data_IF_208461226929
#
_entry.id   IF_208461226929
#
_cell.length_a   1.000
_cell.length_b   1.000
_cell.length_c   1.000
_cell.angle_alpha   90.00
_cell.angle_beta   90.00
_cell.angle_gamma   90.00
#
_symmetry.space_group_name_H-M   'P 1'
#
loop_
_entity.id
_entity.type
_entity.pdbx_description
1 polymer ?
#
# COMPACT_ATOMS: atom_id res chain seq x y z
N UNK A 1 22.36 -13.82 -72.26
CA UNK A 1 23.01 -14.27 -71.03
C UNK A 1 22.95 -13.76 -69.67
N UNK A 2 22.58 -14.97 -68.69
CA UNK A 2 22.64 -14.99 -67.46
C UNK A 2 23.69 -14.63 -66.64
N UNK A 3 23.25 -14.09 -65.98
CA UNK A 3 24.07 -14.27 -64.04
C UNK A 3 23.76 -13.87 -63.54
N UNK A 4 23.23 -14.08 -61.98
CA UNK A 4 23.22 -12.81 -61.17
C UNK A 4 23.98 -12.63 -60.26
N UNK A 5 24.65 -12.02 -59.23
CA UNK A 5 25.14 -12.37 -57.88
C UNK A 5 24.41 -11.57 -56.51
N UNK A 6 24.04 -12.27 -55.70
CA UNK A 6 23.81 -11.82 -54.56
C UNK A 6 25.02 -11.35 -53.27
N UNK A 7 24.78 -10.28 -53.07
CA UNK A 7 25.98 -9.98 -51.67
C UNK A 7 25.26 -9.26 -50.81
N UNK A 8 25.05 -9.35 -49.35
CA UNK A 8 25.60 -9.96 -48.09
C UNK A 8 25.48 -9.18 -47.19
N UNK A 9 24.52 -9.27 -46.28
CA UNK A 9 24.42 -8.87 -45.10
C UNK A 9 25.48 -9.26 -43.92
N UNK A 10 26.50 -8.43 -43.62
CA UNK A 10 27.02 -8.96 -42.05
C UNK A 10 26.87 -8.07 -41.07
N UNK A 11 25.85 -8.78 -40.18
CA UNK A 11 25.63 -7.86 -38.87
C UNK A 11 26.94 -7.95 -37.59
N UNK A 12 27.57 -7.22 -37.43
CA UNK A 12 28.80 -7.62 -36.11
C UNK A 12 27.99 -7.45 -35.06
N UNK A 13 27.71 -9.18 -34.35
CA UNK A 13 27.65 -9.87 -32.84
C UNK A 13 28.43 -9.07 -32.03
N UNK A 14 28.92 -8.28 -31.02
CA UNK A 14 30.16 -8.58 -30.00
C UNK A 14 29.72 -8.51 -29.00
N UNK A 15 29.53 -9.91 -28.73
CA UNK A 15 29.79 -10.54 -27.40
C UNK A 15 30.32 -9.38 -26.67
N UNK A 16 29.80 -9.07 -25.23
CA UNK A 16 31.16 -8.22 -23.72
C UNK A 16 30.64 -9.68 -23.49
N UNK A 17 31.93 -10.03 -22.47
CA UNK A 17 31.93 -10.98 -21.40
C UNK A 17 31.49 -10.05 -20.37
N UNK A 18 31.08 -10.37 -19.12
CA UNK A 18 30.78 -8.94 -18.05
C UNK A 18 31.75 -10.79 -17.14
N UNK A 19 32.76 -10.31 -16.66
CA UNK A 19 33.64 -11.70 -15.66
C UNK A 19 32.99 -10.79 -14.00
N UNK A 20 32.36 -12.12 -13.58
CA UNK A 20 31.80 -11.40 -12.32
C UNK A 20 33.32 -12.01 -11.34
N UNK A 21 33.80 -10.70 -10.44
CA UNK A 21 34.98 -11.11 -9.19
C UNK A 21 34.17 -10.77 -7.85
N UNK A 22 34.25 -12.34 -7.18
CA UNK A 22 33.65 -12.19 -6.62
C UNK A 22 34.50 -11.98 -5.24
N UNK A 23 34.53 -11.38 -4.20
CA UNK A 23 34.65 -11.24 -2.67
C UNK A 23 35.01 -9.70 -2.20
N UNK A 24 34.94 -9.44 -0.92
CA UNK A 24 34.98 -10.67 0.39
C UNK A 24 34.54 -9.76 1.42
N UNK A 25 34.15 -10.42 2.81
CA UNK A 25 33.16 -9.64 3.30
C UNK A 25 34.10 -8.58 4.49
N UNK A 26 33.75 -7.96 4.99
CA UNK A 26 33.90 -7.28 6.52
C UNK A 26 33.20 -7.41 7.49
N UNK A 27 33.16 -7.57 8.81
CA UNK A 27 32.00 -7.65 9.91
C UNK A 27 32.94 -7.02 10.88
N UNK A 28 32.57 -5.65 11.49
CA UNK A 28 32.48 -5.14 13.24
C UNK A 28 31.06 -5.20 13.41
N UNK A 29 30.31 -5.14 14.54
CA UNK A 29 30.24 -5.45 15.44
C UNK A 29 30.30 -4.19 16.62
N UNK A 30 29.07 -4.37 17.17
CA UNK A 30 29.01 -3.53 18.59
C UNK A 30 28.62 -2.02 18.29
N UNK A 31 27.23 -2.10 20.12
CA UNK A 31 27.27 -1.07 21.03
C UNK A 31 26.92 0.51 20.27
N UNK A 32 25.37 0.63 20.42
CA UNK A 32 24.88 1.52 22.34
C UNK A 32 23.59 1.41 22.27
N UNK A 33 23.51 1.97 23.65
CA UNK A 33 22.74 1.69 25.21
C UNK A 33 21.48 2.00 24.84
N UNK A 34 20.34 1.48 25.73
CA UNK A 34 19.31 2.04 26.23
C UNK A 34 19.08 3.46 26.79
N UNK A 35 18.08 3.99 26.33
CA UNK A 35 16.99 5.24 27.14
C UNK A 35 16.15 5.08 28.06
N UNK A 36 15.58 4.77 28.73
CA UNK A 36 15.09 4.56 30.00
C UNK A 36 13.67 5.79 30.08
N UNK A 37 12.47 6.11 29.93
CA UNK A 37 12.03 6.64 31.03
C UNK A 37 11.81 7.81 31.02
N UNK A 38 10.46 8.55 30.88
CA UNK A 38 9.92 9.94 31.95
C UNK A 38 8.34 9.22 31.95
N UNK A 39 7.95 9.21 33.47
CA UNK A 39 6.90 8.59 33.87
C UNK A 39 6.71 10.29 34.30
N UNK A 40 5.28 10.92 34.14
CA UNK A 40 4.90 11.61 34.89
C UNK A 40 3.12 11.47 34.96
N UNK A 41 2.59 11.66 35.99
CA UNK A 41 1.50 11.51 36.72
C UNK A 41 0.14 12.68 37.10
N UNK A 42 -0.79 12.49 36.39
CA UNK A 42 -2.72 12.80 37.02
C UNK A 42 -2.47 14.50 37.04
N UNK A 43 -3.56 14.57 36.53
CA UNK A 43 -4.63 15.29 37.60
C UNK A 43 -6.31 14.52 37.18
N UNK A 44 -7.02 14.37 37.75
CA UNK A 44 -8.54 14.33 37.59
C UNK A 44 -9.34 15.45 37.25
N UNK A 45 -10.85 15.27 36.34
CA UNK A 45 -11.40 16.28 36.79
C UNK A 45 -12.88 15.60 36.04
N UNK A 46 -13.55 15.56 37.31
CA UNK A 46 -15.18 14.80 37.17
C UNK A 46 -15.72 16.30 37.30
N UNK A 47 -17.03 15.85 36.19
CA UNK A 47 -18.48 16.55 36.40
C UNK A 47 -19.37 15.83 35.30
N UNK A 48 -19.88 15.11 35.60
CA UNK A 48 -21.61 15.25 35.78
C UNK A 48 -22.40 16.41 35.37
N UNK A 49 -23.09 15.32 34.25
CA UNK A 49 -24.63 16.36 33.85
C UNK A 49 -25.19 15.17 33.76
N UNK A 50 -26.79 15.42 34.87
CA UNK A 50 -27.80 14.50 34.62
C UNK A 50 -28.66 15.36 33.82
N UNK A 51 -29.10 14.66 32.87
CA UNK A 51 -31.00 15.11 32.07
C UNK A 51 -31.62 13.64 32.22
N UNK A 52 -32.16 13.52 33.55
CA UNK A 52 -34.21 12.14 33.37
C UNK A 52 -34.45 13.53 32.41
N UNK A 53 -35.84 12.97 32.26
CA UNK A 53 -36.45 12.02 31.56
C UNK A 53 -37.57 11.86 30.93
N UNK A 54 -38.63 10.90 30.67
CA UNK A 54 -39.54 10.86 30.80
C UNK A 54 -40.32 10.85 28.64
N UNK A 55 -40.92 10.09 28.14
CA UNK A 55 -41.59 8.70 28.75
C UNK A 55 -43.48 8.43 27.65
N UNK A 56 -42.84 6.89 26.87
CA UNK A 56 -43.93 6.41 26.43
C UNK A 56 -44.85 6.80 25.12
N UNK A 57 -45.59 6.07 24.54
CA UNK A 57 -46.99 5.54 24.47
C UNK A 57 -46.41 4.41 23.23
N UNK A 58 -46.82 3.07 23.71
CA UNK A 58 -47.51 2.26 23.29
C UNK A 58 -47.27 1.13 21.55
N UNK A 59 -47.34 0.01 22.03
CA UNK A 59 -47.46 -1.04 21.72
C UNK A 59 -48.22 -1.07 20.16
N UNK A 60 -47.62 -2.18 19.25
CA UNK A 60 -47.99 -3.00 18.04
C UNK A 60 -46.90 -4.08 17.81
N UNK A 61 -47.16 -5.34 17.68
CA UNK A 61 -48.35 -6.47 18.23
C UNK A 61 -47.78 -7.98 17.84
N UNK A 62 -48.04 -8.84 18.38
CA UNK A 62 -47.01 -10.11 18.42
C UNK A 62 -47.60 -10.98 16.63
N UNK A 63 -46.37 -10.96 16.00
CA UNK A 63 -46.42 -12.07 15.13
C UNK A 63 -45.40 -12.67 15.41
N UNK A 64 -45.49 -14.27 15.69
CA UNK A 64 -45.09 -15.39 15.24
C UNK A 64 -43.37 -15.56 15.37
N UNK A 65 -42.88 -16.60 16.10
CA UNK A 65 -41.98 -17.14 16.54
C UNK A 65 -41.19 -18.10 15.14
N UNK A 66 -40.46 -17.90 14.15
CA UNK A 66 -39.51 -18.83 13.67
C UNK A 66 -38.60 -18.72 14.35
N UNK A 67 -38.39 -18.74 15.64
CA UNK A 67 -36.67 -18.90 15.71
C UNK A 67 -35.87 -20.37 14.91
N UNK A 68 -35.27 -19.87 14.15
CA UNK A 68 -33.66 -20.59 13.60
C UNK A 68 -32.49 -19.46 14.25
N UNK A 69 -32.16 -19.41 14.83
CA UNK A 69 -30.71 -19.22 15.70
C UNK A 69 -29.74 -19.80 14.72
N UNK A 70 -28.97 -18.76 14.32
CA UNK A 70 -27.80 -17.92 15.05
C UNK A 70 -27.99 -16.81 14.01
N UNK A 71 -28.08 -15.56 14.40
CA UNK A 71 -27.79 -14.48 13.34
C UNK A 71 -25.98 -14.04 13.72
N UNK A 72 -25.23 -14.65 14.54
CA UNK A 72 -23.93 -14.09 15.36
C UNK A 72 -23.25 -15.21 16.54
N UNK A 73 -21.94 -15.46 15.80
CA UNK A 73 -20.88 -16.58 16.18
C UNK A 73 -20.11 -15.41 16.54
N UNK A 74 -19.30 -15.79 17.57
CA UNK A 74 -18.50 -15.05 18.63
C UNK A 74 -18.82 -13.67 18.28
N UNK A 75 -18.22 -12.57 17.01
CA UNK A 75 -18.21 -11.36 16.45
C UNK A 75 -18.86 -11.43 15.34
N UNK A 76 -18.94 -12.33 14.94
CA UNK A 76 -19.38 -12.56 13.12
C UNK A 76 -20.70 -12.82 13.04
N UNK A 77 -21.00 -11.86 12.41
CA UNK A 77 -22.60 -11.20 12.26
C UNK A 77 -22.70 -12.01 10.40
N UNK A 78 -24.08 -12.77 10.09
CA UNK A 78 -24.47 -13.20 8.61
C UNK A 78 -25.40 -11.17 8.91
N UNK A 79 -24.98 -10.82 6.98
CA UNK A 79 -25.61 -9.48 6.48
C UNK A 79 -26.87 -10.05 6.23
N UNK A 80 -27.68 -9.08 6.39
CA UNK A 80 -29.17 -9.00 5.84
C UNK A 80 -29.86 -9.76 4.70
N UNK A 81 -28.98 -11.07 3.97
CA UNK A 81 -29.42 -11.08 3.10
C UNK A 81 -28.83 -12.35 3.33
N UNK A 82 -28.82 -13.45 3.79
CA UNK A 82 -28.16 -14.87 3.45
C UNK A 82 -28.70 -16.16 5.12
N UNK A 83 -29.57 -16.51 3.97
CA UNK A 83 -30.00 -18.13 4.35
C UNK A 83 -28.74 -18.99 3.78
N UNK A 84 -27.95 -18.12 3.08
CA UNK A 84 -27.14 -19.15 2.31
C UNK A 84 -25.31 -19.11 2.95
N UNK A 85 -25.20 -18.38 3.70
CA UNK A 85 -24.53 -18.41 4.80
C UNK A 85 -24.87 -19.18 6.62
N UNK A 86 -24.28 -19.99 6.90
CA UNK A 86 -24.17 -20.75 8.07
C UNK A 86 -23.13 -20.53 9.02
N UNK A 87 -23.26 -19.80 10.10
CA UNK A 87 -22.38 -19.98 10.86
C UNK A 87 -22.72 -20.65 12.15
N UNK A 88 -21.31 -21.19 12.58
CA UNK A 88 -21.77 -22.37 13.79
C UNK A 88 -20.52 -22.47 14.61
N UNK A 89 -20.18 -23.16 15.71
CA UNK A 89 -19.48 -23.74 16.20
C UNK A 89 -18.94 -25.34 15.91
N UNK A 90 -17.76 -25.44 15.67
CA UNK A 90 -17.42 -26.55 14.91
C UNK A 90 -16.98 -27.49 16.92
N UNK A 91 -16.33 -28.72 16.54
CA UNK A 91 -16.32 -29.54 17.67
C UNK A 91 -15.25 -29.43 18.51
N UNK A 92 -14.11 -28.35 17.89
CA UNK A 92 -12.90 -27.54 18.21
C UNK A 92 -13.08 -25.89 18.94
N UNK A 93 -14.86 -25.76 19.18
CA UNK A 93 -15.38 -24.41 19.20
C UNK A 93 -14.80 -23.55 18.55
N UNK A 94 -14.31 -23.33 17.44
CA UNK A 94 -13.84 -23.16 16.08
C UNK A 94 -15.32 -22.33 15.50
N UNK A 95 -15.18 -20.89 15.09
CA UNK A 95 -16.26 -20.45 14.12
C UNK A 95 -16.19 -21.18 13.00
N UNK A 96 -16.97 -21.87 12.30
CA UNK A 96 -17.45 -22.44 10.73
C UNK A 96 -18.01 -21.86 10.55
N UNK A 97 -18.09 -21.30 9.14
CA UNK A 97 -18.91 -20.68 7.82
C UNK A 97 -19.05 -22.04 6.98
N UNK A 98 -20.65 -22.34 6.73
CA UNK A 98 -20.68 -23.56 5.98
C UNK A 98 -21.64 -22.47 5.03
N UNK A 99 -21.53 -22.87 3.39
CA UNK A 99 -22.33 -22.26 2.70
C UNK A 99 -23.03 -23.34 1.15
N UNK A 100 -23.92 -22.57 0.61
CA UNK A 100 -24.39 -23.04 -0.37
C UNK A 100 -25.13 -22.53 -1.30
N UNK A 101 -25.19 -22.14 -2.79
CA UNK A 101 -25.83 -21.59 -3.80
C UNK A 101 -25.39 -19.92 -3.33
N UNK A 102 -24.58 -19.41 -3.10
CA UNK A 102 -24.68 -18.19 -2.39
C UNK A 102 -24.94 -17.11 -3.34
N UNK A 103 -25.83 -15.93 -3.47
CA UNK A 103 -26.15 -15.39 -4.29
C UNK A 103 -25.13 -14.45 -3.73
N UNK A 104 -25.39 -12.94 -5.12
CA UNK A 104 -24.65 -12.33 -5.45
C UNK A 104 -24.71 -11.03 -4.23
N UNK A 105 -23.60 -10.54 -3.74
CA UNK A 105 -23.15 -9.60 -2.73
C UNK A 105 -23.44 -9.76 -1.47
N UNK A 106 -23.60 -11.28 -0.98
CA UNK A 106 -24.32 -11.95 0.07
C UNK A 106 -22.84 -11.77 1.25
N UNK A 107 -22.61 -11.36 1.98
CA UNK A 107 -21.62 -11.13 2.98
C UNK A 107 -21.48 -11.58 4.28
N UNK A 108 -20.60 -11.90 5.27
CA UNK A 108 -20.35 -11.85 6.51
C UNK A 108 -19.67 -10.39 7.26
N UNK A 109 -19.55 -10.50 8.27
CA UNK A 109 -19.33 -9.19 9.47
C UNK A 109 -18.80 -9.30 9.92
N UNK A 110 -17.55 -8.42 10.89
CA UNK A 110 -17.04 -8.23 12.04
C UNK A 110 -16.11 -6.86 12.21
N UNK A 111 -16.81 -6.51 13.04
CA UNK A 111 -16.44 -5.52 13.71
C UNK A 111 -14.36 -5.50 13.90
N UNK A 112 -14.71 -4.04 13.08
CA UNK A 112 -12.95 -3.91 13.61
C UNK A 112 -12.39 -2.67 14.75
N UNK A 113 -12.14 -3.60 15.50
CA UNK A 113 -11.09 -2.97 16.47
C UNK A 113 -10.14 -1.98 15.83
N UNK A 114 -10.60 -0.90 15.37
CA UNK A 114 -9.60 0.30 15.15
C UNK A 114 -9.39 0.90 15.98
N UNK A 115 -8.49 1.14 16.90
CA UNK A 115 -7.18 1.89 18.06
C UNK A 115 -6.28 2.77 17.64
N UNK A 116 -5.83 3.68 18.27
CA UNK A 116 -4.77 4.40 18.40
C UNK A 116 -3.45 3.67 19.34
N UNK A 117 -2.53 3.13 18.45
CA UNK A 117 -1.17 2.90 19.46
C UNK A 117 -0.34 3.34 18.70
N UNK A 118 0.70 3.78 20.19
CA UNK A 118 1.87 4.73 19.71
C UNK A 118 1.05 6.46 19.35
N UNK A 119 -0.26 6.58 19.28
CA UNK A 119 -0.10 7.73 18.83
C UNK A 119 -0.61 7.50 17.09
N UNK A 120 -0.16 6.45 17.03
CA UNK A 120 -1.09 5.89 15.44
C UNK A 120 -2.60 5.17 14.66
N UNK A 121 -3.18 5.65 13.87
CA UNK A 121 -4.41 4.69 14.00
C UNK A 121 -3.92 3.24 13.27
N UNK A 122 -4.74 2.41 14.10
CA UNK A 122 -4.67 1.13 13.24
C UNK A 122 -4.95 1.12 11.75
N UNK A 123 -3.86 0.89 11.26
CA UNK A 123 -3.89 0.92 9.53
C UNK A 123 -3.69 -0.35 8.92
N UNK A 124 -3.33 -1.54 9.17
CA UNK A 124 -3.64 -2.85 8.65
C UNK A 124 -4.59 -3.73 9.46
N UNK A 125 -4.89 -4.95 8.67
CA UNK A 125 -5.82 -6.03 9.42
C UNK A 125 -4.83 -7.40 8.84
N UNK A 126 -4.40 -8.12 10.09
CA UNK A 126 -4.38 -9.72 9.85
C UNK A 126 -5.40 -10.49 9.84
N UNK A 127 -5.45 -11.22 9.03
CA UNK A 127 -7.18 -12.19 8.76
C UNK A 127 -6.16 -14.16 8.61
N UNK A 128 -6.52 -14.55 9.50
CA UNK A 128 -6.93 -15.69 9.52
C UNK A 128 -7.89 -17.04 9.40
N UNK A 129 -7.90 -17.88 8.46
CA UNK A 129 -8.57 -18.85 8.35
C UNK A 129 -8.49 -19.61 7.99
N UNK A 130 -9.14 -20.94 7.99
CA UNK A 130 -8.84 -22.29 7.26
C UNK A 130 -9.82 -22.45 6.23
N UNK A 131 -9.55 -22.89 4.41
CA UNK A 131 -10.32 -23.50 3.92
C UNK A 131 -10.27 -25.03 3.65
N UNK A 132 -11.88 -25.09 4.35
CA UNK A 132 -12.39 -27.09 4.57
C UNK A 132 -12.32 -27.08 2.77
N UNK A 133 -11.23 -28.18 2.81
CA UNK A 133 -11.78 -29.38 1.03
C UNK A 133 -10.92 -28.30 0.18
N UNK A 134 -10.83 -27.16 0.05
CA UNK A 134 -9.73 -26.47 -0.96
C UNK A 134 -11.49 -26.17 -1.76
N UNK A 135 -12.17 -26.03 -1.00
CA UNK A 135 -13.89 -25.53 -2.01
C UNK A 135 -13.96 -24.28 -2.43
N UNK A 136 -13.26 -23.38 -1.90
CA UNK A 136 -12.91 -22.02 -2.16
C UNK A 136 -11.98 -21.43 -2.56
N UNK A 137 -12.39 -20.93 -3.84
CA UNK A 137 -11.51 -20.68 -4.67
C UNK A 137 -11.22 -18.87 -4.68
N UNK A 138 -12.27 -18.36 -3.85
CA UNK A 138 -11.89 -16.61 -3.78
C UNK A 138 -13.00 -16.36 -2.74
N UNK A 139 -12.44 -15.21 -2.33
CA UNK A 139 -12.13 -14.78 -0.58
C UNK A 139 -12.56 -12.94 -1.21
N UNK A 140 -13.81 -12.03 -1.14
CA UNK A 140 -12.99 -10.47 -1.29
C UNK A 140 -13.56 -9.62 -0.12
N UNK A 141 -12.63 -8.91 0.35
CA UNK A 141 -12.69 -8.50 1.61
C UNK A 141 -13.02 -6.83 1.43
N UNK A 142 -13.64 -6.29 2.12
CA UNK A 142 -14.39 -4.76 2.15
C UNK A 142 -14.25 -4.18 3.77
N UNK A 143 -13.96 -3.19 3.54
CA UNK A 143 -14.18 -1.90 5.23
C UNK A 143 -15.17 -1.44 4.88
N UNK A 144 -16.18 -1.69 5.45
CA UNK A 144 -17.75 -1.11 5.76
C UNK A 144 -17.77 -0.34 6.73
N UNK A 145 -18.76 1.04 6.65
CA UNK A 145 -18.97 2.60 7.57
C UNK A 145 -20.00 2.45 7.62
N UNK A 146 -20.73 3.55 7.50
CA UNK A 146 -21.97 3.78 7.98
C UNK A 146 -23.29 3.28 6.93
N UNK A 147 -24.24 3.02 7.22
CA UNK A 147 -25.29 3.18 6.19
C UNK A 147 -25.41 4.29 5.28
N UNK A 148 -25.66 3.61 3.87
CA UNK A 148 -25.79 4.81 2.99
C UNK A 148 -26.87 4.76 2.07
N UNK A 149 -27.81 3.91 2.44
CA UNK A 149 -29.42 3.63 1.80
C UNK A 149 -29.87 2.58 1.24
N UNK A 150 -30.85 2.24 1.97
CA UNK A 150 -32.29 1.41 1.52
C UNK A 150 -33.07 0.93 0.73
N UNK A 151 -31.67 0.18 0.04
CA UNK A 151 -32.39 -0.48 -1.35
C UNK A 151 -33.49 -1.19 -1.67
N UNK A 152 -34.55 -1.37 -2.46
CA UNK A 152 -35.07 -2.31 -3.01
C UNK A 152 -37.01 -1.97 -2.23
N UNK A 153 -37.93 -2.72 -2.41
CA UNK A 153 -39.53 -2.46 -1.70
C UNK A 153 -40.22 -4.00 -1.19
N UNK A 154 -40.68 -3.52 -0.46
CA UNK A 154 -41.74 -4.76 0.46
C UNK A 154 -40.22 -6.09 1.02
N UNK A 155 -40.41 -7.24 1.05
CA UNK A 155 -39.63 -7.87 1.42
C UNK A 155 -38.25 -8.21 1.26
N UNK A 156 -37.96 -7.21 -0.33
CA UNK A 156 -36.42 -7.06 -0.77
C UNK A 156 -35.84 -6.20 -0.61
N UNK A 157 -36.31 -5.35 0.88
CA UNK A 157 -35.22 -4.26 0.90
C UNK A 157 -34.10 -4.77 1.57
N UNK A 158 -33.23 -3.96 1.59
CA UNK A 158 -31.85 -4.18 1.80
C UNK A 158 -31.03 -2.89 2.07
N UNK A 159 -30.26 -2.49 3.40
CA UNK A 159 -29.27 -1.70 3.59
C UNK A 159 -28.11 -2.05 2.58
N UNK A 160 -27.63 -0.53 2.03
CA UNK A 160 -26.57 -0.57 1.34
C UNK A 160 -25.19 0.70 2.26
N UNK A 161 -24.03 0.24 1.96
CA UNK A 161 -23.33 0.90 3.08
C UNK A 161 -22.46 1.52 2.15
N UNK A 162 -21.46 2.65 2.73
CA UNK A 162 -20.36 3.01 2.66
C UNK A 162 -19.39 2.08 2.23
N UNK A 163 -18.60 1.58 1.63
CA UNK A 163 -17.92 0.23 1.59
C UNK A 163 -16.74 0.89 0.82
N UNK A 164 -15.44 -0.01 0.95
CA UNK A 164 -13.90 0.17 0.45
C UNK A 164 -13.61 -1.10 0.27
N UNK A 165 -13.26 -1.87 -0.91
CA UNK A 165 -12.50 -3.26 -1.19
C UNK A 165 -10.98 -2.96 -0.36
N UNK A 166 -10.79 -4.02 0.36
CA UNK A 166 -9.29 -3.93 0.69
C UNK A 166 -8.28 -4.94 0.12
N UNK A 167 -8.76 -5.96 -0.31
CA UNK A 167 -8.33 -6.77 -0.91
C UNK A 167 -9.14 -8.16 -1.35
N UNK A 168 -8.42 -9.06 -1.63
CA UNK A 168 -9.25 -10.32 -2.09
C UNK A 168 -7.85 -12.16 -1.52
N UNK A 169 -8.67 -12.54 -1.99
CA UNK A 169 -7.56 -14.01 -1.66
C UNK A 169 -8.36 -14.90 -2.92
N UNK A 170 -7.20 -15.69 -3.64
CA UNK A 170 -7.56 -16.07 -4.95
C UNK A 170 -6.89 -17.78 -4.36
N UNK A 171 -7.54 -18.39 -4.41
CA UNK A 171 -6.34 -20.11 -4.43
C UNK A 171 -5.65 -20.24 -5.94
N UNK A 172 -4.27 -19.94 -5.58
CA UNK A 172 -3.66 -20.59 -6.93
C UNK A 172 -3.27 -21.74 -6.85
N UNK A 173 -2.96 -22.63 -7.84
CA UNK A 173 -3.22 -23.96 -7.79
C UNK A 173 -1.79 -24.30 -7.84
N UNK A 174 -1.68 -24.60 -6.27
CA UNK A 174 -1.11 -26.01 -5.89
C UNK A 174 -0.81 -26.06 -4.02
N UNK A 175 -1.05 -25.24 -3.30
CA UNK A 175 -0.64 -25.24 -2.16
C UNK A 175 -2.02 -25.40 -1.06
N UNK A 176 -2.00 -26.42 -1.02
CA UNK A 176 -3.61 -26.86 0.29
C UNK A 176 -2.77 -26.92 1.48
N UNK A 177 -3.17 -25.22 2.16
CA UNK A 177 -2.39 -24.93 3.38
C UNK A 177 -3.73 -25.01 3.70
N UNK A 178 -3.44 -25.91 5.04
CA UNK A 178 -4.08 -26.55 6.54
C UNK A 178 -4.45 -24.98 7.17
N UNK A 179 -4.00 -23.48 7.12
CA UNK A 179 -4.36 -22.31 7.40
C UNK A 179 -3.84 -21.15 6.85
N UNK A 180 -4.56 -20.56 6.25
CA UNK A 180 -4.26 -18.88 5.46
C UNK A 180 -4.48 -17.94 6.42
N UNK A 181 -2.94 -17.56 6.12
CA UNK A 181 -2.86 -16.36 6.92
C UNK A 181 -2.16 -14.67 5.76
N UNK A 182 -3.27 -13.67 5.80
CA UNK A 182 -3.31 -12.29 5.25
C UNK A 182 -2.89 -11.08 6.09
N UNK A 183 -2.28 -10.26 5.26
CA UNK A 183 -2.23 -9.19 6.11
C UNK A 183 -2.83 -7.67 4.84
N UNK A 184 -3.85 -7.33 5.37
CA UNK A 184 -3.75 -6.19 4.15
C UNK A 184 -3.71 -4.62 4.61
N UNK A 185 -3.37 -3.88 4.10
CA UNK A 185 -3.39 -2.42 4.55
C UNK A 185 -4.56 -1.89 4.39
N UNK A 186 -5.16 -1.02 5.23
CA UNK A 186 -6.31 -0.32 5.10
C UNK A 186 -6.22 0.74 5.45
N UNK A 187 -5.18 1.55 5.29
CA UNK A 187 -5.31 3.40 5.51
C UNK A 187 -5.60 4.09 4.34
N UNK A 188 -5.24 3.62 3.22
CA UNK A 188 -6.34 4.96 1.97
C UNK A 188 -7.81 4.25 1.94
N UNK A 189 -8.23 2.99 2.79
CA UNK A 189 -9.68 2.77 2.58
C UNK A 189 -10.00 2.84 3.88
N UNK A 190 -9.82 3.70 4.85
CA UNK A 190 -10.14 4.46 5.91
C UNK A 190 -9.98 5.79 5.31
N UNK A 191 -9.67 6.17 4.83
CA UNK A 191 -9.44 7.35 4.46
C UNK A 191 -10.74 8.15 3.24
N UNK A 192 -11.27 7.09 2.72
CA UNK A 192 -12.18 7.11 1.37
C UNK A 192 -13.52 6.50 2.39
N UNK A 193 -13.45 6.12 3.65
CA UNK A 193 -14.44 6.13 4.20
C UNK A 193 -14.53 7.52 5.24
N UNK A 194 -13.58 8.37 5.24
CA UNK A 194 -13.85 9.59 6.35
C UNK A 194 -14.90 10.60 6.16
N UNK A 195 -15.57 10.35 7.21
CA UNK A 195 -16.97 10.81 7.49
C UNK A 195 -17.94 10.02 7.24
N UNK A 196 -18.02 8.72 6.93
CA UNK A 196 -19.07 7.88 7.26
C UNK A 196 -18.34 6.34 7.71
N UNK A 197 -17.69 6.71 9.23
CA UNK A 197 -17.58 5.81 10.13
C UNK A 197 -17.80 6.28 11.61
N UNK A 198 -18.93 6.56 11.72
CA UNK A 198 -19.33 6.65 12.77
C UNK A 198 -19.98 5.91 14.09
N UNK A 199 -20.88 5.01 13.03
CA UNK A 199 -20.92 3.43 13.83
C UNK A 199 -19.79 2.63 13.96
N UNK A 200 -18.58 3.05 14.13
CA UNK A 200 -17.36 1.93 14.00
C UNK A 200 -16.74 1.24 12.23
N UNK A 201 -16.07 0.79 12.35
CA UNK A 201 -15.80 0.37 10.87
C UNK A 201 -16.11 -1.77 11.01
N UNK A 202 -16.33 -1.89 10.08
CA UNK A 202 -16.94 -3.37 10.06
C UNK A 202 -15.82 -3.93 8.75
N UNK A 203 -15.27 -5.35 8.90
CA UNK A 203 -14.99 -6.04 7.98
C UNK A 203 -15.99 -6.99 7.27
N UNK A 204 -16.29 -6.05 5.94
CA UNK A 204 -17.32 -7.12 5.42
C UNK A 204 -16.15 -8.02 4.45
N UNK A 205 -16.94 -9.35 4.45
CA UNK A 205 -16.35 -10.86 3.80
C UNK A 205 -17.41 -11.43 2.87
N UNK A 206 -17.19 -11.71 1.84
CA UNK A 206 -17.56 -11.81 0.22
C UNK A 206 -17.08 -13.30 0.05
N UNK A 207 -17.28 -14.77 0.55
CA UNK A 207 -16.98 -15.88 -0.07
C UNK A 207 -17.55 -16.28 -1.46
N UNK A 208 -17.14 -16.55 -2.21
CA UNK A 208 -17.55 -16.79 -3.46
C UNK A 208 -18.76 -15.81 -4.10
N UNK A 209 -19.34 -14.89 -3.71
CA UNK A 209 -20.70 -13.80 -3.36
C UNK A 209 -20.33 -12.57 -4.18
N UNK A 210 -19.07 -12.60 -4.50
CA UNK A 210 -18.55 -10.86 -4.84
C UNK A 210 -19.19 -10.72 -6.70
N UNK A 211 -19.70 -10.16 -6.25
CA UNK A 211 -20.61 -9.56 -8.16
C UNK A 211 -19.61 -9.41 -9.56
N UNK A 212 -18.71 -8.92 -8.99
CA UNK A 212 -17.26 -8.84 -10.34
C UNK A 212 -16.94 -10.04 -10.71
N UNK A 213 -17.74 -11.18 -10.08
CA UNK A 213 -16.72 -12.63 -10.47
C UNK A 213 -18.45 -13.31 -10.63
N UNK A 214 -18.81 -13.74 -12.51
CA UNK A 214 -19.79 -14.04 -13.13
C UNK A 214 -19.51 -15.31 -13.03
N UNK A 215 -18.28 -15.91 -13.28
CA UNK A 215 -17.98 -17.11 -13.67
C UNK A 215 -18.37 -18.47 -12.70
N UNK A 216 -19.60 -18.88 -12.92
CA UNK A 216 -20.11 -19.98 -12.15
C UNK A 216 -19.29 -21.20 -11.69
N UNK A 217 -18.63 -21.16 -10.21
CA UNK A 217 -18.21 -22.29 -9.99
C UNK A 217 -19.71 -22.71 -9.07
N UNK A 218 -19.43 -23.72 -8.46
CA UNK A 218 -20.18 -24.54 -7.41
C UNK A 218 -19.99 -23.81 -6.10
N UNK A 219 -20.73 -22.80 -6.11
CA UNK A 219 -20.75 -22.06 -4.67
C UNK A 219 -21.33 -22.49 -3.54
N UNK A 220 -20.73 -23.52 -2.81
CA UNK A 220 -20.21 -24.31 -2.09
C UNK A 220 -19.13 -24.63 -1.36
N UNK A 221 -18.94 -24.59 0.28
CA UNK A 221 -18.09 -24.43 0.80
C UNK A 221 -17.89 -24.41 2.35
N UNK A 222 -16.91 -24.78 2.93
CA UNK A 222 -16.64 -24.12 4.06
C UNK A 222 -15.12 -24.21 4.62
N UNK A 223 -15.31 -22.76 5.71
CA UNK A 223 -14.01 -22.74 6.00
C UNK A 223 -14.33 -22.40 7.42
N UNK A 224 -12.86 -21.91 8.36
CA UNK A 224 -13.26 -22.01 9.90
C UNK A 224 -12.12 -20.26 10.03
N UNK A 225 -13.18 -19.86 10.40
CA UNK A 225 -12.84 -17.95 10.98
C UNK A 225 -11.90 -18.16 12.14
N UNK A 226 -10.49 -18.01 11.93
CA UNK A 226 -9.61 -18.00 12.92
C UNK A 226 -9.54 -16.46 14.24
N UNK A 227 -9.17 -15.74 13.27
CA UNK A 227 -9.23 -14.56 13.85
C UNK A 227 -8.75 -13.17 12.45
N UNK A 228 -8.87 -11.99 12.94
CA UNK A 228 -9.59 -11.01 12.42
C UNK A 228 -8.98 -10.07 13.31
N UNK A 229 -7.41 -9.41 13.50
CA UNK A 229 -6.83 -8.60 14.28
C UNK A 229 -6.49 -6.86 13.64
N UNK A 230 -6.45 -5.70 14.46
CA UNK A 230 -6.18 -4.78 14.06
C UNK A 230 -4.73 -4.73 14.16
N UNK A 231 -3.65 -4.28 13.29
CA UNK A 231 -2.21 -3.94 13.02
C UNK A 231 -2.07 -2.54 13.22
N UNK A 232 -1.47 -2.03 13.69
CA UNK A 232 -0.88 -0.92 13.17
C UNK A 232 1.19 -1.18 13.09
N UNK A 233 1.16 -1.00 11.41
CA UNK A 233 2.25 -1.38 10.79
C UNK A 233 2.69 0.14 10.56
N UNK A 234 4.43 0.64 11.57
CA UNK A 234 4.88 1.58 11.13
C UNK A 234 5.41 1.07 10.10
N UNK A 235 5.36 1.47 8.47
CA UNK A 235 6.33 1.95 7.33
C UNK A 235 7.47 2.62 7.61
N UNK A 236 8.46 1.92 7.86
CA UNK A 236 9.83 2.70 7.49
C UNK A 236 9.95 3.84 6.60
N UNK A 237 10.18 4.94 7.28
CA UNK A 237 10.49 6.72 6.26
C UNK A 237 11.34 5.96 5.59
N UNK A 238 10.68 5.62 4.20
CA UNK A 238 11.61 5.64 3.15
C UNK A 238 13.26 6.44 3.21
N UNK A 239 14.38 6.23 4.02
CA UNK A 239 15.24 6.63 4.19
C UNK A 239 16.43 6.97 2.90
N UNK A 240 16.66 8.09 2.46
CA UNK A 240 17.80 8.17 1.77
C UNK A 240 19.26 8.52 2.40
N UNK A 241 20.03 7.51 2.04
CA UNK A 241 21.34 7.51 2.59
C UNK A 241 22.19 9.44 2.60
N UNK A 242 23.11 9.80 2.88
CA UNK A 242 23.57 10.83 2.66
C UNK A 242 23.95 11.06 1.67
N UNK A 243 24.48 12.04 0.74
CA UNK A 243 24.39 11.76 -1.07
C UNK A 243 25.81 11.53 -1.30
N UNK A 244 26.59 10.52 -2.20
CA UNK A 244 27.31 9.93 -2.43
C UNK A 244 27.93 10.71 -3.59
N UNK A 245 28.96 11.37 -4.92
CA UNK A 245 29.18 11.72 -5.44
C UNK A 245 30.28 11.21 -6.58
N UNK A 246 30.35 11.01 -7.97
CA UNK A 246 31.42 10.33 -8.55
C UNK A 246 32.31 11.55 -8.85
N UNK A 247 33.31 11.46 -9.56
CA UNK A 247 34.27 12.80 -9.83
C UNK A 247 33.75 14.26 -10.54
N UNK A 248 34.39 15.24 -10.29
CA UNK A 248 33.79 16.66 -10.82
C UNK A 248 32.65 17.01 -9.93
N UNK A 249 31.85 16.44 -9.28
CA UNK A 249 31.39 17.08 -8.08
C UNK A 249 31.94 16.93 -6.44
N UNK A 250 31.72 18.10 -5.80
CA UNK A 250 31.99 18.08 -4.36
C UNK A 250 30.79 18.79 -3.89
N UNK A 251 30.42 17.85 -2.50
CA UNK A 251 29.11 18.07 -1.76
C UNK A 251 29.53 18.29 0.22
N UNK A 252 29.17 19.60 0.51
CA UNK A 252 29.49 19.95 1.49
C UNK A 252 27.91 20.56 2.13
N UNK A 253 28.00 19.68 3.08
CA UNK A 253 26.01 20.19 3.85
C UNK A 253 25.27 20.10 2.50
N UNK A 254 25.09 19.45 2.14
CA UNK A 254 24.02 19.18 0.73
C UNK A 254 24.16 20.28 -0.10
N UNK A 255 25.40 21.09 -0.44
CA UNK A 255 25.91 22.16 -1.46
C UNK A 255 26.65 20.75 -2.46
N UNK A 256 26.04 21.01 -3.73
CA UNK A 256 26.89 20.57 -4.47
C UNK A 256 27.77 21.44 -5.26
N UNK A 257 28.63 21.58 -5.81
CA UNK A 257 29.23 22.36 -6.35
C UNK A 257 30.55 21.53 -7.32
N UNK A 258 30.59 22.33 -8.86
CA UNK A 258 31.10 21.30 -10.04
C UNK A 258 31.75 22.44 -10.73
N UNK A 259 32.72 22.02 -11.55
CA UNK A 259 33.32 22.85 -12.42
C UNK A 259 33.64 22.27 -13.30
N UNK A 260 33.28 21.98 -14.81
CA UNK A 260 33.95 21.31 -15.83
C UNK A 260 33.38 19.80 -16.04
N UNK A 261 31.92 19.53 -15.77
CA UNK A 261 32.36 17.82 -15.36
C UNK A 261 31.91 17.37 -16.62
N UNK A 262 32.31 16.28 -16.46
CA UNK A 262 32.33 15.07 -17.55
C UNK A 262 30.82 14.24 -17.59
N UNK A 263 30.92 14.33 -18.67
CA UNK A 263 29.51 13.29 -19.13
C UNK A 263 28.84 12.02 -18.05
N UNK A 264 28.12 11.56 -17.24
CA UNK A 264 27.48 11.07 -16.78
C UNK A 264 28.29 10.85 -15.39
N UNK A 265 28.65 12.08 -14.75
CA UNK A 265 29.27 11.90 -13.45
C UNK A 265 27.83 11.91 -12.80
N UNK A 266 27.59 11.67 -11.95
CA UNK A 266 26.17 11.70 -10.51
C UNK A 266 26.51 11.98 -8.96
N UNK A 267 25.51 12.29 -9.00
CA UNK A 267 25.29 12.20 -7.47
C UNK A 267 24.50 11.05 -6.83
N UNK A 268 24.78 10.45 -5.69
CA UNK A 268 23.33 9.39 -5.50
C UNK A 268 23.58 8.98 -4.29
N UNK A 269 22.07 8.62 -4.07
CA UNK A 269 21.89 7.80 -2.38
C UNK A 269 21.15 6.45 -2.46
N UNK A 270 21.48 5.69 -1.37
CA UNK A 270 21.18 4.63 -1.42
C UNK A 270 19.86 4.84 -0.83
N UNK A 271 18.53 4.17 -1.10
CA UNK A 271 17.09 4.30 -0.56
C UNK A 271 16.88 3.23 0.29
N UNK A 272 16.99 3.02 2.04
CA UNK A 272 16.80 2.03 3.08
C UNK A 272 15.34 2.29 3.05
N UNK A 273 14.64 1.16 3.63
CA UNK A 273 13.31 0.42 3.92
C UNK A 273 12.35 0.89 2.88
N UNK A 274 12.37 1.14 1.69
CA UNK A 274 11.68 1.46 0.68
C UNK A 274 10.17 0.88 0.74
N UNK A 275 9.45 1.47 0.91
CA UNK A 275 7.89 1.64 1.44
C UNK A 275 7.71 1.64 -0.72
N UNK A 276 6.83 0.02 -1.03
CA UNK A 276 6.03 -0.09 -2.44
C UNK A 276 5.04 1.11 -2.96
N UNK A 277 4.22 1.89 -1.83
CA UNK A 277 3.46 2.28 -1.49
C UNK A 277 3.76 3.86 -1.99
N UNK A 278 4.81 4.48 -1.55
CA UNK A 278 5.94 5.72 -1.73
C UNK A 278 5.86 5.93 -3.25
N UNK A 279 5.25 5.92 -4.01
CA UNK A 279 5.49 5.87 -5.53
C UNK A 279 5.58 7.56 -6.05
N UNK A 280 5.88 8.28 -5.26
CA UNK A 280 6.19 9.77 -5.07
C UNK A 280 7.22 10.36 -4.93
N UNK A 281 8.63 10.14 -5.51
CA UNK A 281 9.74 10.86 -5.55
C UNK A 281 9.31 12.33 -5.54
N UNK A 282 9.80 13.05 -4.22
CA UNK A 282 9.67 14.67 -4.43
C UNK A 282 11.62 15.33 -4.12
N UNK A 283 12.02 16.23 -4.73
CA UNK A 283 13.12 16.86 -4.63
C UNK A 283 12.49 18.07 -4.47
N UNK A 284 13.36 19.32 -3.73
CA UNK A 284 13.37 20.20 -3.69
C UNK A 284 14.96 20.70 -3.42
N UNK A 285 15.04 21.64 -4.53
CA UNK A 285 16.46 22.30 -4.74
C UNK A 285 16.52 24.05 -4.59
N UNK A 286 17.46 24.42 -4.50
CA UNK A 286 17.51 25.19 -4.53
C UNK A 286 19.14 25.72 -5.60
N UNK A 287 18.88 26.59 -6.70
CA UNK A 287 19.73 26.59 -7.74
C UNK A 287 20.76 28.18 -7.20
N UNK A 288 21.89 28.49 -6.46
CA UNK A 288 22.54 29.03 -5.63
C UNK A 288 22.81 29.90 -6.22
N UNK A 289 23.43 30.01 -7.78
CA UNK A 289 24.07 30.68 -8.32
C UNK A 289 23.11 31.02 -9.91
N UNK A 290 21.91 30.12 -10.07
CA UNK A 290 21.32 30.48 -11.08
C UNK A 290 22.16 29.56 -12.48
N UNK A 291 22.79 29.08 -12.40
CA UNK A 291 23.83 28.25 -13.45
C UNK A 291 23.38 26.62 -13.77
N UNK A 292 22.74 26.08 -13.32
CA UNK A 292 22.49 25.00 -13.62
C UNK A 292 20.92 24.96 -14.36
N UNK A 293 21.08 24.15 -15.64
CA UNK A 293 20.64 24.37 -16.78
C UNK A 293 19.99 22.94 -16.54
N UNK A 294 20.38 21.88 -16.15
CA UNK A 294 19.39 20.45 -16.47
C UNK A 294 19.52 19.88 -15.00
N UNK A 295 18.55 18.67 -14.61
CA UNK A 295 18.89 17.57 -13.69
C UNK A 295 17.94 16.61 -14.36
N UNK A 296 18.94 15.32 -14.40
CA UNK A 296 18.20 14.61 -14.77
C UNK A 296 18.29 13.32 -13.39
N UNK A 297 16.85 13.22 -13.02
CA UNK A 297 16.99 11.90 -11.61
C UNK A 297 16.78 10.39 -12.39
N UNK A 298 17.87 9.56 -12.07
CA UNK A 298 17.29 8.19 -12.06
C UNK A 298 16.99 7.63 -10.95
N UNK A 299 15.90 6.48 -10.83
CA UNK A 299 15.27 6.37 -9.76
C UNK A 299 15.44 4.59 -9.84
N UNK A 300 16.08 3.96 -9.07
CA UNK A 300 16.48 2.17 -9.72
C UNK A 300 16.26 1.27 -8.90
N UNK A 301 15.03 0.59 -9.22
CA UNK A 301 14.61 -0.63 -8.68
C UNK A 301 16.14 -1.89 -8.44
N UNK A 302 15.54 -2.18 -7.35
CA UNK A 302 16.39 -3.59 -7.28
C UNK A 302 16.31 -4.78 -8.22
N UNK A 303 15.25 -4.87 -9.21
CA UNK A 303 15.01 -5.65 -10.35
C UNK A 303 16.31 -5.21 -11.35
N UNK A 304 16.49 -4.15 -11.34
CA UNK A 304 17.10 -3.81 -12.69
C UNK A 304 16.87 -2.38 -13.59
N UNK A 305 15.32 -2.25 -13.19
CA UNK A 305 14.57 -1.20 -13.55
C UNK A 305 14.83 0.14 -13.28
N UNK A 306 14.72 1.07 -14.40
CA UNK A 306 14.66 2.10 -13.69
C UNK A 306 14.04 3.15 -14.36
N UNK A 307 13.26 4.15 -13.29
CA UNK A 307 12.69 5.81 -14.17
C UNK A 307 13.72 6.56 -14.22
N UNK A 308 13.84 7.19 -15.32
CA UNK A 308 14.10 8.31 -15.98
C UNK A 308 13.32 10.01 -15.65
N UNK A 309 13.67 10.59 -15.31
CA UNK A 309 13.14 12.05 -14.98
C UNK A 309 13.65 13.09 -16.00
N UNK A 310 13.71 14.12 -16.27
CA UNK A 310 14.34 15.02 -16.90
C UNK A 310 13.63 16.32 -16.79
N UNK A 311 14.27 17.60 -16.23
CA UNK A 311 14.04 18.68 -15.41
C UNK A 311 14.68 19.43 -16.41
N UNK A 312 14.61 21.27 -16.85
CA UNK A 312 14.64 21.59 -17.69
C UNK A 312 14.82 23.05 -16.94
N UNK A 313 15.79 23.73 -16.18
CA UNK A 313 15.70 24.48 -15.58
C UNK A 313 15.54 25.93 -16.37
N UNK A 314 16.16 25.73 -17.66
CA UNK A 314 16.04 27.14 -18.24
C UNK A 314 15.10 28.12 -18.44
N UNK A 315 14.20 27.60 -18.05
CA UNK A 315 12.71 28.66 -17.95
C UNK A 315 12.45 28.68 -16.90
N UNK A 316 13.42 28.44 -15.89
CA UNK A 316 12.91 29.07 -14.62
C UNK A 316 13.58 29.78 -14.18
N UNK A 317 12.97 31.31 -13.51
CA UNK A 317 13.63 31.57 -12.54
C UNK A 317 13.53 31.77 -11.75
N UNK A 318 13.14 30.72 -10.86
CA UNK A 318 13.05 30.65 -9.46
C UNK A 318 14.53 30.03 -8.96
N UNK A 319 14.79 30.70 -7.65
CA UNK A 319 15.96 29.81 -7.15
C UNK A 319 15.68 29.08 -6.26
N UNK A 320 14.85 28.99 -5.48
CA UNK A 320 13.79 27.57 -5.26
C UNK A 320 12.76 26.93 -5.77
N UNK A 321 13.02 25.79 -5.98
CA UNK A 321 12.17 24.88 -7.16
C UNK A 321 11.58 23.75 -5.66
N UNK A 322 10.81 22.65 -6.35
CA UNK A 322 10.11 22.15 -5.60
C UNK A 322 9.51 21.15 -6.51
N UNK A 323 9.79 19.62 -6.97
CA UNK A 323 9.48 18.96 -7.24
C UNK A 323 9.15 17.68 -6.98
N UNK A 324 7.55 17.21 -7.31
CA UNK A 324 6.98 15.71 -7.09
C UNK A 324 6.80 15.18 -8.57
N UNK A 325 6.94 13.93 -8.48
CA UNK A 325 7.07 13.20 -9.52
C UNK A 325 6.69 11.65 -9.17
N UNK A 326 5.32 10.80 -10.02
CA UNK A 326 4.77 9.71 -9.64
C UNK A 326 6.26 8.83 -10.61
N UNK A 327 6.82 8.14 -10.12
CA UNK A 327 7.78 7.19 -10.69
C UNK A 327 7.39 6.11 -11.60
N UNK A 328 6.08 5.50 -11.28
CA UNK A 328 5.30 4.48 -11.58
C UNK A 328 4.90 5.30 -13.31
N UNK A 329 4.64 6.56 -13.67
CA UNK A 329 4.16 6.71 -15.01
C UNK A 329 5.73 7.02 -15.95
N UNK A 330 6.98 7.31 -14.99
CA UNK A 330 7.84 6.82 -15.93
C UNK A 330 8.46 5.34 -16.23
N UNK A 331 8.00 4.42 -14.98
CA UNK A 331 8.32 3.38 -15.48
C UNK A 331 7.40 2.03 -14.26
N UNK A 332 6.44 1.94 -14.80
CA UNK A 332 5.39 0.91 -13.81
C UNK A 332 6.06 -0.39 -13.33
N UNK A 333 7.46 -0.74 -13.88
CA UNK A 333 8.11 -1.98 -13.61
C UNK A 333 9.24 -2.09 -12.12
N UNK A 334 9.36 -0.82 -12.14
CA UNK A 334 10.39 -0.38 -11.04
C UNK A 334 10.04 -1.21 -9.91
N UNK A 335 9.28 -1.63 -9.61
CA UNK A 335 9.59 -2.70 -7.98
C UNK A 335 10.07 -2.25 -6.64
N UNK A 336 10.33 -2.79 -6.37
CA UNK A 336 11.44 -1.95 -4.81
C UNK A 336 12.61 -1.23 -5.72
N UNK A 337 12.67 0.25 -5.12
CA UNK A 337 13.82 1.02 -5.33
C UNK A 337 14.76 1.02 -4.14
N UNK A 338 15.61 1.19 -4.59
CA UNK A 338 17.15 0.69 -3.97
C UNK A 338 18.20 2.38 -3.97
N UNK A 339 18.14 2.91 -5.10
CA UNK A 339 18.89 3.87 -5.07
C UNK A 339 18.36 5.42 -6.23
N UNK A 340 18.71 6.67 -5.94
CA UNK A 340 18.42 7.70 -6.60
C UNK A 340 19.69 8.35 -7.30
N UNK A 341 19.71 8.67 -8.38
CA UNK A 341 20.67 9.60 -8.81
C UNK A 341 20.18 10.70 -9.53
N UNK A 342 21.03 12.17 -9.22
CA UNK A 342 20.74 12.87 -9.39
C UNK A 342 22.49 13.22 -10.98
N UNK A 343 22.17 13.22 -11.91
CA UNK A 343 23.07 14.12 -12.95
C UNK A 343 22.62 15.69 -13.36
N UNK A 344 23.27 16.45 -12.44
CA UNK A 344 23.34 18.02 -12.74
C UNK A 344 24.19 18.63 -13.86
N UNK A 345 23.28 18.54 -15.04
CA UNK A 345 24.53 19.34 -15.93
C UNK A 345 25.87 18.52 -16.77
N UNK A 346 25.23 16.99 -16.27
CA UNK A 346 26.60 15.90 -16.59
C UNK A 346 25.62 14.95 -17.80
N UNK A 347 24.37 15.13 -18.33
CA UNK A 347 23.75 14.37 -19.41
C UNK A 347 24.60 15.04 -20.66
N UNK A 348 25.12 13.89 -21.30
CA UNK A 348 25.27 14.04 -22.76
C UNK A 348 24.51 14.77 -23.48
N UNK A 349 23.31 14.21 -23.70
CA UNK A 349 22.13 14.49 -24.52
C UNK A 349 21.34 15.62 -24.20
N UNK A 350 21.68 16.45 -23.02
CA UNK A 350 21.01 18.07 -23.25
C UNK A 350 22.13 18.95 -23.48
N UNK A 351 21.89 19.57 -24.21
CA UNK A 351 22.49 20.76 -25.00
C UNK A 351 23.09 21.78 -23.70
N UNK A 352 23.98 22.01 -22.83
CA UNK A 352 23.87 22.76 -21.65
C UNK A 352 25.15 23.58 -22.45
N UNK A 353 25.27 25.17 -21.63
CA UNK A 353 25.57 26.21 -21.61
C UNK A 353 26.92 26.34 -21.30
N UNK A 354 27.16 26.29 -19.77
CA UNK A 354 27.89 26.41 -19.14
C UNK A 354 27.86 24.40 -18.33
N UNK A 355 29.10 24.06 -17.62
CA UNK A 355 29.58 22.50 -17.13
C UNK A 355 29.71 23.10 -15.44
N UNK A 356 29.46 23.63 -15.28
CA UNK A 356 29.55 24.70 -13.71
C UNK A 356 29.02 25.28 -13.30
N UNK A 357 28.57 24.85 -11.31
CA UNK A 357 27.52 25.52 -10.85
C UNK A 357 27.33 24.77 -9.58
N UNK A 358 26.47 25.77 -8.69
CA UNK A 358 25.81 25.29 -7.44
C UNK A 358 24.80 25.12 -7.06
N UNK A 359 24.36 24.16 -6.93
CA UNK A 359 23.22 23.73 -6.24
C UNK A 359 23.25 23.36 -4.79
N UNK A 360 21.56 23.45 -4.04
CA UNK A 360 21.73 23.06 -2.74
C UNK A 360 20.51 21.61 -3.04
N UNK A 361 20.96 20.55 -2.12
CA UNK A 361 19.49 19.55 -2.38
C UNK A 361 18.86 20.19 -0.97
N UNK A 362 18.02 20.88 -0.93
CA UNK A 362 16.98 20.76 0.63
C UNK A 362 16.68 19.91 0.79
N UNK A 363 15.90 19.02 -0.09
CA UNK A 363 15.34 18.08 0.72
C UNK A 363 14.79 16.83 -0.69
N UNK A 364 14.91 15.82 -0.38
CA UNK A 364 14.41 14.53 -0.86
C UNK A 364 13.99 13.74 -0.03
N UNK A 365 12.42 13.03 -0.89
CA UNK A 365 12.27 12.05 0.04
C UNK A 365 10.86 11.09 -1.06
N UNK A 366 10.52 10.03 -0.71
CA UNK A 366 9.37 9.12 -1.05
C UNK A 366 7.80 9.44 -0.32
N UNK A 367 6.91 9.66 -0.81
CA UNK A 367 5.99 9.95 -0.38
C UNK A 367 4.85 8.73 -1.07
N UNK A 368 3.70 8.62 -0.11
CA UNK A 368 2.19 7.61 -0.65
C UNK A 368 1.32 8.58 -1.31
N UNK A 369 1.49 10.01 -1.35
CA UNK A 369 0.43 11.11 -1.91
C UNK A 369 0.99 11.95 -2.33
N UNK A 370 0.52 12.13 -3.85
CA UNK A 370 0.49 13.54 -4.18
C UNK A 370 0.54 14.75 -3.53
N UNK A 371 1.44 15.89 -3.53
CA UNK A 371 1.22 17.29 -2.51
C UNK A 371 0.37 18.57 -2.73
#
# INVERSE_FOLDING_TARGET
MSIGKVSGKRKVATSVTIAAVCGLSILFMDNYDTIEGFTNNVVKSTSLVKSDSHTNIDKLKNTSDTSNTISKVKEWNIGEKSNDYNLSYNENNEVLLKFSNTQNNTYITKEVPLSYVDGELTNSLSLKFKNINNSISQISFYLQGDEKMLVGSGDNQYMEYFEEKIGDYKLENSNKSDAINMTIDIEESLKELEGHMTNGVRLAMRVESDSDYQDLYDRQGEMILESVEALSIKYGENTLTPWAYTNGYNINNNVVTYENLNDFENISSEVKNYNPRCRYFNLEIKNIDNSVENIVINVYGKNNEVANINIDLTKKSKTDLSFQYDILEYNNKLGNIEKVELLVDSNPYNTITNRSGQLEIVSAYFSSFEK
#
